data_IF_304918025914
#
_entry.id   IF_304918025914
#
_cell.length_a   1.000
_cell.length_b   1.000
_cell.length_c   1.000
_cell.angle_alpha   90.00
_cell.angle_beta   90.00
_cell.angle_gamma   90.00
#
_symmetry.space_group_name_H-M   'P 1'
#
loop_
_entity.id
_entity.type
_entity.pdbx_description
1 polymer ?
#
# COMPACT_ATOMS: atom_id res chain seq x y z
N UNK A 1 -21.89 -1.69 14.41
CA UNK A 1 -21.17 -2.09 12.93
C UNK A 1 -21.46 -3.52 13.17
N UNK A 2 -21.79 -3.89 11.75
CA UNK A 2 -22.29 -5.13 11.64
C UNK A 2 -21.73 -6.07 11.49
N UNK A 3 -22.03 -7.31 11.86
CA UNK A 3 -21.31 -8.56 12.13
C UNK A 3 -20.94 -8.92 10.73
N UNK A 4 -21.18 -8.42 9.79
CA UNK A 4 -20.82 -8.69 8.22
C UNK A 4 -19.73 -7.96 7.92
N UNK A 5 -19.34 -7.00 8.22
CA UNK A 5 -18.13 -6.37 8.02
C UNK A 5 -16.93 -6.70 9.17
N UNK A 6 -16.75 -7.24 10.58
CA UNK A 6 -16.33 -7.97 10.98
C UNK A 6 -15.72 -9.37 10.47
N UNK A 7 -16.47 -10.23 9.68
CA UNK A 7 -16.10 -11.40 9.04
C UNK A 7 -15.47 -10.73 7.99
N UNK A 8 -15.92 -9.99 7.16
CA UNK A 8 -15.69 -9.61 6.05
C UNK A 8 -13.50 -9.63 6.09
N UNK A 9 -13.59 -9.03 7.61
CA UNK A 9 -12.47 -8.48 8.04
C UNK A 9 -11.67 -9.48 8.18
N UNK A 10 -12.36 -10.77 8.99
CA UNK A 10 -11.55 -11.36 9.65
C UNK A 10 -11.00 -12.81 8.48
N UNK A 11 -11.47 -12.43 7.42
CA UNK A 11 -10.81 -13.74 6.11
C UNK A 11 -9.06 -13.03 5.85
N UNK A 12 -8.14 -14.15 5.94
CA UNK A 12 -6.59 -13.05 5.87
C UNK A 12 -6.73 -13.04 3.86
N UNK A 13 -6.26 -11.88 4.00
CA UNK A 13 -6.52 -11.51 2.24
C UNK A 13 -5.40 -12.15 1.63
N UNK A 14 -4.55 -12.87 2.30
CA UNK A 14 -3.36 -13.39 1.82
C UNK A 14 -4.31 -14.85 1.31
N UNK A 15 -5.34 -15.53 2.06
CA UNK A 15 -6.09 -16.37 1.40
C UNK A 15 -6.58 -16.12 -0.16
N UNK A 16 -6.77 -15.14 -0.30
CA UNK A 16 -7.36 -14.63 -1.72
C UNK A 16 -6.87 -15.00 -2.66
N UNK A 17 -5.46 -15.06 -2.45
CA UNK A 17 -4.44 -16.10 -3.32
C UNK A 17 -4.61 -16.77 -4.11
N UNK A 18 -4.92 -18.43 -3.49
CA UNK A 18 -5.64 -19.27 -4.17
C UNK A 18 -7.07 -18.99 -4.76
N UNK A 19 -7.31 -18.46 -4.34
CA UNK A 19 -9.06 -18.02 -5.21
C UNK A 19 -9.04 -17.24 -6.86
N UNK A 20 -7.84 -16.36 -6.39
CA UNK A 20 -7.30 -15.15 -7.65
C UNK A 20 -6.56 -16.60 -8.79
N UNK A 21 -5.73 -17.35 -8.33
CA UNK A 21 -5.22 -18.46 -9.32
C UNK A 21 -5.97 -19.44 -9.91
N UNK A 22 -6.79 -19.54 -9.14
CA UNK A 22 -8.59 -20.76 -9.39
C UNK A 22 -8.98 -20.05 -10.45
N UNK A 23 -9.50 -18.84 -10.12
CA UNK A 23 -10.38 -17.75 -11.29
C UNK A 23 -9.54 -17.21 -12.45
N UNK A 24 -8.73 -16.59 -12.35
CA UNK A 24 -7.56 -16.05 -13.18
C UNK A 24 -6.54 -17.05 -13.87
N UNK A 25 -5.84 -17.89 -13.51
CA UNK A 25 -4.89 -18.54 -13.90
C UNK A 25 -3.91 -17.99 -13.14
N UNK A 26 -2.55 -19.11 -13.52
CA UNK A 26 -1.08 -19.03 -12.78
C UNK A 26 -0.61 -17.88 -13.79
N UNK A 27 -1.03 -16.83 -14.51
CA UNK A 27 -0.36 -15.66 -15.39
C UNK A 27 -0.44 -14.44 -14.34
N UNK A 28 0.13 -13.63 -15.02
CA UNK A 28 0.47 -12.29 -13.94
C UNK A 28 -0.83 -11.43 -13.43
N UNK A 29 -2.15 -11.96 -14.02
CA UNK A 29 -3.45 -11.44 -13.62
C UNK A 29 -3.59 -11.92 -12.40
N UNK A 30 -3.17 -13.16 -11.68
CA UNK A 30 -4.03 -13.69 -10.45
C UNK A 30 -2.78 -12.98 -9.53
N UNK A 31 -1.34 -12.79 -9.42
CA UNK A 31 -0.87 -11.99 -8.49
C UNK A 31 -0.87 -10.09 -8.59
N UNK A 32 -1.11 -9.77 -9.95
CA UNK A 32 -1.59 -8.20 -10.04
C UNK A 32 -3.16 -8.25 -8.80
N UNK A 33 -4.23 -9.06 -8.71
CA UNK A 33 -5.18 -9.04 -8.11
C UNK A 33 -4.60 -8.92 -6.76
N UNK A 34 -4.24 -9.90 -6.31
CA UNK A 34 -3.85 -10.12 -4.65
C UNK A 34 -2.82 -8.91 -4.51
N UNK A 35 -2.44 -8.57 -5.47
CA UNK A 35 -1.00 -7.82 -4.80
C UNK A 35 -2.26 -6.00 -4.63
N UNK A 36 -3.22 -5.94 -5.54
CA UNK A 36 -3.91 -4.50 -5.38
C UNK A 36 -5.13 -4.89 -3.80
N UNK A 37 -5.33 -6.05 -3.90
CA UNK A 37 -6.61 -5.89 -2.94
C UNK A 37 -5.80 -5.81 -1.67
N UNK A 38 -4.45 -6.26 -1.25
CA UNK A 38 -3.36 -6.31 0.03
C UNK A 38 -3.26 -4.46 0.04
N UNK A 39 -2.90 -3.70 -0.99
CA UNK A 39 -3.25 -2.41 -1.24
C UNK A 39 -4.18 -1.88 -0.70
N UNK A 40 -5.34 -1.71 -1.46
CA UNK A 40 -5.89 -1.15 -1.84
C UNK A 40 -6.89 -0.57 -0.05
N UNK A 41 -6.66 -1.57 0.98
CA UNK A 41 -7.58 -1.33 1.93
C UNK A 41 -6.57 -0.97 2.78
N UNK A 42 -5.34 -0.52 2.80
CA UNK A 42 -4.43 0.15 3.60
C UNK A 42 -4.33 1.50 2.89
N UNK A 43 -3.96 1.42 1.42
CA UNK A 43 -3.82 2.81 1.27
C UNK A 43 -5.28 3.41 1.76
N UNK A 44 -6.85 2.58 1.81
CA UNK A 44 -7.80 3.48 1.54
C UNK A 44 -8.33 3.80 3.36
N UNK A 45 -7.40 2.57 4.40
CA UNK A 45 -7.60 3.04 5.85
C UNK A 45 -7.05 4.07 5.85
N UNK A 46 -5.60 4.62 5.43
CA UNK A 46 -4.80 5.24 5.69
C UNK A 46 -5.22 6.68 5.38
N UNK A 47 -5.89 6.73 4.02
CA UNK A 47 -7.10 7.95 3.53
C UNK A 47 -7.76 8.53 3.96
N UNK A 48 -8.60 7.23 4.77
CA UNK A 48 -9.94 7.63 5.55
C UNK A 48 -9.73 8.40 7.02
N UNK A 49 -8.76 7.76 7.67
CA UNK A 49 -8.23 8.09 8.88
C UNK A 49 -7.84 9.61 8.33
N UNK A 50 -6.61 9.84 7.65
CA UNK A 50 -5.98 11.27 7.57
C UNK A 50 -7.17 12.25 6.68
N UNK A 51 -8.09 12.20 6.10
CA UNK A 51 -9.10 12.87 5.58
C UNK A 51 -9.99 13.33 6.83
N UNK A 52 -10.09 12.11 7.80
CA UNK A 52 -11.25 12.48 9.28
C UNK A 52 -10.77 13.37 10.31
N UNK A 53 -9.37 13.55 10.37
CA UNK A 53 -8.01 13.62 11.35
C UNK A 53 -8.27 15.53 11.05
N UNK A 54 -7.18 15.77 9.68
CA UNK A 54 -6.48 17.01 9.56
C UNK A 54 -7.50 17.70 8.92
N UNK A 55 -8.54 16.87 7.95
CA UNK A 55 -9.08 18.04 7.02
C UNK A 55 -10.42 18.34 7.83
N UNK A 56 -11.02 17.92 8.45
CA UNK A 56 -12.36 18.12 9.19
C UNK A 56 -11.86 20.26 9.56
N UNK A 57 -10.66 20.11 10.28
CA UNK A 57 -10.65 21.51 10.90
C UNK A 57 -10.42 22.71 9.64
N UNK A 58 -9.42 22.24 8.52
CA UNK A 58 -9.39 22.68 7.35
C UNK A 58 -10.64 23.11 7.39
N UNK A 59 -11.22 21.80 6.52
CA UNK A 59 -12.52 22.22 5.54
C UNK A 59 -13.40 23.01 6.93
N UNK A 60 -13.75 23.58 8.03
CA UNK A 60 -14.27 24.24 8.42
C UNK A 60 -14.30 25.44 8.78
N UNK A 61 -13.28 25.65 8.61
CA UNK A 61 -12.07 27.24 8.57
C UNK A 61 -12.33 27.43 7.34
N UNK A 62 -12.58 27.08 6.03
CA UNK A 62 -12.58 27.19 4.98
C UNK A 62 -14.70 27.60 4.28
N UNK A 63 -14.82 26.79 5.36
CA UNK A 63 -16.49 27.40 5.75
C UNK A 63 -16.92 28.74 5.99
N UNK A 64 -16.02 28.51 7.26
CA UNK A 64 -16.32 29.72 8.21
C UNK A 64 -15.35 31.14 7.21
N UNK A 65 -14.58 30.85 6.39
CA UNK A 65 -14.30 32.05 5.35
C UNK A 65 -15.42 32.69 3.61
N UNK A 66 -15.94 31.58 3.78
CA UNK A 66 -17.23 31.43 3.35
C UNK A 66 -17.09 30.99 1.26
N UNK A 67 -15.91 29.61 1.98
CA UNK A 67 -15.82 28.70 0.50
C UNK A 67 -17.45 28.02 0.37
N UNK A 68 -17.32 28.12 -1.14
CA UNK A 68 -18.54 27.33 -1.76
C UNK A 68 -17.91 25.83 -2.02
N UNK A 69 -19.24 24.93 -1.87
CA UNK A 69 -18.18 23.38 -1.84
C UNK A 69 -17.15 22.89 -2.90
N UNK A 70 -17.34 23.60 -3.87
CA UNK A 70 -16.40 23.27 -5.28
C UNK A 70 -15.18 23.74 -4.66
N UNK A 71 -14.93 24.99 -4.28
CA UNK A 71 -13.38 25.50 -3.71
C UNK A 71 -13.09 24.43 -2.61
N UNK A 72 -13.81 24.47 -1.82
CA UNK A 72 -13.85 22.98 -0.52
C UNK A 72 -12.93 21.77 -1.39
N UNK A 73 -13.72 21.76 -1.74
CA UNK A 73 -13.38 20.29 -2.84
C UNK A 73 -11.74 20.20 -3.54
N UNK A 74 -11.85 21.46 -4.15
CA UNK A 74 -10.63 21.41 -5.32
C UNK A 74 -9.31 22.16 -3.87
N UNK A 75 -9.73 23.10 -3.24
CA UNK A 75 -8.85 23.41 -2.64
C UNK A 75 -8.62 22.84 -1.36
N UNK A 76 -9.09 22.07 -0.94
CA UNK A 76 -8.77 21.38 0.30
C UNK A 76 -8.63 19.98 0.28
N UNK A 77 -9.84 19.17 -0.40
CA UNK A 77 -10.28 18.15 -0.27
C UNK A 77 -8.96 17.04 -1.34
N UNK A 78 -8.90 17.84 -2.43
CA UNK A 78 -8.10 16.94 -3.31
C UNK A 78 -6.59 17.37 -3.07
N UNK A 79 -6.17 18.60 -2.60
CA UNK A 79 -4.73 18.17 -2.26
C UNK A 79 -4.12 17.65 -1.14
N UNK A 80 -5.33 17.58 -0.33
CA UNK A 80 -4.77 16.62 1.52
C UNK A 80 -4.91 15.63 0.97
N UNK A 81 -5.84 14.97 0.29
CA UNK A 81 -5.92 13.58 -0.59
C UNK A 81 -4.79 13.01 -1.47
N UNK A 82 -4.69 14.02 -2.33
CA UNK A 82 -2.97 13.23 -2.69
C UNK A 82 -1.50 13.60 -1.62
N UNK A 83 -1.94 14.12 -1.15
CA UNK A 83 -1.01 14.17 0.37
C UNK A 83 -0.90 12.98 1.23
N UNK A 84 -2.17 12.98 1.41
CA UNK A 84 -2.44 11.04 2.18
C UNK A 84 -2.26 10.05 1.54
N UNK A 85 -2.49 10.07 -0.07
CA UNK A 85 -2.24 9.15 -1.35
C UNK A 85 -0.20 9.01 -1.04
N UNK A 86 0.16 10.18 -1.15
CA UNK A 86 2.05 10.30 -0.96
C UNK A 86 2.33 9.90 0.15
N UNK A 87 1.94 10.68 1.41
CA UNK A 87 1.89 9.50 2.32
C UNK A 87 2.25 8.38 3.26
N UNK A 88 1.52 7.57 2.25
CA UNK A 88 0.77 5.94 2.15
C UNK A 88 2.01 5.00 1.06
N UNK A 89 2.48 5.98 0.17
CA UNK A 89 3.20 5.15 -0.69
C UNK A 89 4.23 4.06 -0.11
N UNK A 90 4.70 4.34 0.79
CA UNK A 90 6.03 3.16 1.34
C UNK A 90 5.09 2.48 1.86
N UNK A 91 4.15 2.63 2.92
CA UNK A 91 3.70 1.39 3.15
C UNK A 91 2.70 0.58 2.24
N UNK A 92 2.33 1.21 1.26
CA UNK A 92 1.54 0.29 0.04
C UNK A 92 2.57 -0.04 -0.60
N UNK A 93 3.52 0.03 -1.50
CA UNK A 93 4.80 -0.47 -1.93
C UNK A 93 5.18 -1.82 -0.89
N UNK A 94 5.83 -1.77 0.36
CA UNK A 94 5.56 -3.36 0.89
C UNK A 94 4.20 -3.86 1.08
N UNK A 95 2.61 -3.74 1.27
CA UNK A 95 2.29 -4.62 0.62
C UNK A 95 1.79 -4.83 -0.53
N UNK A 96 2.49 -3.95 -1.53
CA UNK A 96 2.50 -4.71 -3.10
C UNK A 96 3.62 -5.65 -3.14
N UNK A 97 4.15 -5.50 -2.74
CA UNK A 97 5.92 -6.56 -2.89
C UNK A 97 5.15 -7.69 -2.01
N UNK A 98 4.76 -7.98 -0.86
CA UNK A 98 4.14 -9.22 -0.17
C UNK A 98 3.00 -9.45 -0.97
N UNK A 99 2.15 -9.05 -1.51
CA UNK A 99 0.99 -9.02 -2.40
C UNK A 99 1.51 -10.43 -3.81
N UNK A 100 2.69 -9.47 -4.16
CA UNK A 100 3.04 -10.11 -5.55
C UNK A 100 4.16 -11.23 -5.16
N UNK A 101 4.88 -11.37 -4.37
CA UNK A 101 5.67 -12.16 -3.60
C UNK A 101 5.04 -13.57 -3.00
N UNK A 102 3.98 -13.27 -2.74
CA UNK A 102 3.16 -14.36 -2.21
C UNK A 102 2.36 -14.52 -3.14
N UNK A 103 1.81 -14.31 -4.35
CA UNK A 103 1.15 -14.14 -5.53
C UNK A 103 2.21 -15.29 -6.19
N UNK A 104 3.20 -14.90 -6.19
CA UNK A 104 4.32 -15.58 -7.13
C UNK A 104 4.76 -17.35 -6.15
N UNK A 105 4.64 -17.75 -4.90
CA UNK A 105 4.83 -18.34 -4.08
C UNK A 105 3.89 -19.32 -4.63
N UNK A 106 2.45 -18.56 -4.16
CA UNK A 106 1.35 -19.86 -4.34
C UNK A 106 1.35 -20.33 -5.89
N UNK A 107 1.42 -19.43 -7.12
CA UNK A 107 1.23 -20.34 -8.00
C UNK A 107 2.19 -19.23 -9.39
N UNK A 108 3.06 -19.25 -9.38
CA UNK A 108 3.53 -18.75 -11.05
C UNK A 108 4.44 -19.89 -11.72
N UNK A 109 4.90 -19.82 -13.48
CA UNK A 109 5.44 -19.86 -13.96
C UNK A 109 6.73 -19.61 -14.09
N UNK A 110 6.92 -18.80 -13.49
CA UNK A 110 8.32 -17.61 -13.42
C UNK A 110 8.10 -16.55 -11.87
N UNK A 111 9.37 -16.16 -11.80
CA UNK A 111 9.64 -15.06 -10.17
C UNK A 111 10.20 -15.60 -9.22
N UNK A 112 10.14 -14.75 -7.83
CA UNK A 112 10.98 -14.67 -7.23
C UNK A 112 10.35 -15.91 -5.78
N UNK A 113 9.13 -15.75 -5.87
CA UNK A 113 7.92 -16.17 -4.95
C UNK A 113 8.57 -18.02 -5.26
N UNK A 114 7.93 -18.06 -6.87
CA UNK A 114 8.56 -19.53 -7.13
C UNK A 114 9.40 -20.00 -6.79
N UNK A 115 11.13 -19.32 -7.16
CA UNK A 115 12.16 -19.70 -6.72
C UNK A 115 12.18 -20.07 -5.23
N UNK A 116 11.50 -19.32 -4.72
CA UNK A 116 11.58 -19.64 -3.02
C UNK A 116 10.58 -21.13 -2.81
N UNK A 117 9.62 -21.12 -2.97
CA UNK A 117 9.30 -22.28 -3.30
C UNK A 117 9.51 -23.52 -3.60
N UNK A 118 10.37 -23.57 -4.63
CA UNK A 118 11.11 -24.71 -5.07
C UNK A 118 12.07 -24.79 -4.00
N UNK A 119 13.00 -23.89 -3.92
CA UNK A 119 14.21 -24.24 -3.15
C UNK A 119 13.71 -24.74 -2.05
N UNK A 120 12.57 -24.31 -1.04
CA UNK A 120 11.65 -24.66 0.42
C UNK A 120 11.88 -25.87 0.00
N UNK A 121 10.47 -26.27 -1.08
CA UNK A 121 9.95 -27.81 -1.17
C UNK A 121 11.46 -28.66 -1.55
N UNK A 122 12.59 -28.52 -2.11
CA UNK A 122 13.80 -29.23 -2.12
C UNK A 122 15.07 -29.16 -0.93
N UNK A 123 14.21 -28.09 -0.22
CA UNK A 123 14.98 -27.99 1.63
C UNK A 123 16.29 -27.56 1.57
N UNK A 124 16.64 -26.58 0.24
CA UNK A 124 17.24 -26.08 -0.05
C UNK A 124 17.36 -24.76 0.49
N UNK A 125 17.99 -24.82 2.01
CA UNK A 125 18.08 -23.51 3.35
C UNK A 125 18.90 -22.28 2.38
N UNK A 126 19.78 -22.50 1.35
CA UNK A 126 20.76 -21.63 0.85
C UNK A 126 20.29 -21.36 -0.10
N UNK A 127 19.18 -21.87 -1.09
CA UNK A 127 18.92 -21.37 -1.93
C UNK A 127 17.63 -20.46 -1.68
N UNK A 128 16.63 -20.07 -0.55
CA UNK A 128 15.60 -19.78 -0.19
C UNK A 128 16.80 -18.52 0.37
N UNK A 129 17.71 -18.27 1.19
CA UNK A 129 18.18 -17.68 1.82
C UNK A 129 18.79 -16.22 0.43
N UNK A 130 19.13 -17.45 -0.39
CA UNK A 130 19.85 -16.49 -1.58
C UNK A 130 19.06 -15.50 -1.92
N UNK A 131 17.47 -16.51 -2.48
CA UNK A 131 16.07 -16.10 -2.95
C UNK A 131 16.00 -14.11 -2.47
N UNK A 132 15.83 -14.91 -0.91
CA UNK A 132 15.84 -13.81 0.05
C UNK A 132 16.51 -12.84 0.47
N UNK A 133 18.17 -12.44 0.10
CA UNK A 133 18.70 -11.82 -0.04
C UNK A 133 18.00 -10.85 -1.42
N UNK A 134 18.02 -11.63 -2.57
CA UNK A 134 17.99 -10.85 -3.68
C UNK A 134 16.42 -9.87 -3.65
N UNK A 135 15.73 -10.40 -2.73
CA UNK A 135 14.14 -9.63 -2.68
C UNK A 135 14.45 -8.58 -1.60
N UNK A 136 15.43 -8.68 -0.52
CA UNK A 136 15.90 -7.65 0.13
C UNK A 136 16.51 -6.28 -0.55
N UNK A 137 17.17 -6.54 -1.84
CA UNK A 137 17.78 -5.80 -1.99
C UNK A 137 17.13 -4.95 -3.12
N UNK A 138 15.98 -5.55 -3.73
CA UNK A 138 15.16 -5.65 -5.12
C UNK A 138 14.06 -4.40 -4.22
N UNK A 139 14.01 -4.64 -2.74
CA UNK A 139 13.11 -3.78 -1.39
C UNK A 139 13.44 -2.74 -1.90
N UNK A 140 15.12 -2.44 -1.42
CA UNK A 140 15.42 -1.38 -0.74
C UNK A 140 15.99 -0.47 -1.97
N UNK A 141 16.17 -0.92 -3.29
CA UNK A 141 16.23 -0.21 -4.38
C UNK A 141 15.11 0.76 -4.59
N UNK A 142 13.45 0.20 -5.00
CA UNK A 142 12.80 0.54 -4.82
C UNK A 142 12.36 1.64 -3.94
N UNK A 143 12.40 0.96 -2.76
CA UNK A 143 12.07 1.82 -1.40
C UNK A 143 13.21 3.50 -1.72
N UNK A 144 14.19 3.12 -1.79
CA UNK A 144 15.04 4.40 -2.51
C UNK A 144 14.53 5.39 -3.62
N UNK A 145 14.18 4.60 -4.48
CA UNK A 145 13.22 5.40 -5.56
C UNK A 145 11.74 6.01 -4.99
N UNK A 146 11.31 5.29 -4.27
CA UNK A 146 10.33 5.65 -3.77
C UNK A 146 10.13 7.20 -2.59
N UNK A 147 11.37 7.27 -1.81
CA UNK A 147 11.56 8.13 -1.02
C UNK A 147 12.21 9.60 -2.37
N UNK A 148 13.00 9.28 -2.98
CA UNK A 148 13.44 10.30 -3.84
C UNK A 148 12.36 10.99 -4.72
N UNK A 149 11.18 10.19 -5.03
CA UNK A 149 10.32 10.34 -5.87
C UNK A 149 9.48 11.36 -4.88
N UNK A 150 9.06 11.22 -3.60
CA UNK A 150 7.97 11.29 -2.54
C UNK A 150 8.67 13.10 -2.44
N UNK A 151 10.12 12.84 -2.38
CA UNK A 151 10.83 14.17 -1.73
C UNK A 151 10.75 14.98 -2.97
N UNK A 152 10.87 14.84 -4.46
CA UNK A 152 10.47 15.78 -5.14
C UNK A 152 8.99 16.34 -5.22
N UNK A 153 7.90 15.27 -5.23
CA UNK A 153 6.46 15.71 -5.52
C UNK A 153 6.41 16.69 -4.19
N UNK A 154 6.67 16.00 -2.83
CA UNK A 154 5.93 16.72 -1.37
C UNK A 154 6.94 17.88 -1.06
N UNK A 155 7.91 18.67 -2.34
CA UNK A 155 8.28 20.21 -1.63
C UNK A 155 7.25 21.23 -1.10
N UNK A 156 6.28 21.12 -1.24
CA UNK A 156 5.59 21.86 -0.61
C UNK A 156 4.20 21.56 0.94
N UNK A 157 5.10 20.14 1.74
CA UNK A 157 4.25 20.25 2.98
C UNK A 157 5.10 20.81 3.92
N UNK A 158 4.32 21.90 4.47
CA UNK A 158 5.42 22.17 5.51
C UNK A 158 5.58 21.54 6.54
N UNK A 159 7.12 21.36 7.25
CA UNK A 159 7.52 20.72 8.47
C UNK A 159 6.56 20.71 9.70
N UNK A 160 6.03 19.66 10.06
CA UNK A 160 5.50 19.62 11.37
C UNK A 160 5.62 20.56 12.14
N UNK A 161 5.28 21.50 12.90
CA UNK A 161 5.23 22.68 13.63
C UNK A 161 5.77 21.77 14.81
N UNK A 162 6.81 21.46 15.01
CA UNK A 162 7.31 20.78 16.64
C UNK A 162 6.98 22.19 17.28
N UNK A 163 6.21 21.97 18.23
CA UNK A 163 5.74 22.80 19.57
C UNK A 163 6.56 22.04 20.29
N UNK A 164 8.04 22.23 20.38
CA UNK A 164 9.44 21.66 21.01
C UNK A 164 9.64 23.45 21.04
N UNK A 165 9.80 23.87 21.59
CA UNK A 165 10.17 25.31 22.29
C UNK A 165 9.41 26.71 23.19
N UNK A 166 10.27 26.11 24.54
CA UNK A 166 10.61 27.03 25.79
C UNK A 166 9.00 26.73 26.93
#
# INVERSE_FOLDING_TARGET
FSIYIKIANSVPRVVLGSVFIIALGLGMASKVALAVVMVFFVVFANAFQGVREADRAMIANAQILGASPMQITRSVIIPSAMSWILASLHVSFGFALVGAVVGEFLGAKQGMGLLISTAQGAFNANGVFAAMIILAVMALVVEFLITRFENYVVKWRPAPFNEQGT
#
